data_IF_188830812539
#
_entry.id   IF_188830812539
#
_cell.length_a   1.000
_cell.length_b   1.000
_cell.length_c   1.000
_cell.angle_alpha   90.00
_cell.angle_beta   90.00
_cell.angle_gamma   90.00
#
_symmetry.space_group_name_H-M   'P 1'
#
loop_
_entity.id
_entity.type
_entity.pdbx_description
1 polymer ?
#
# COMPACT_ATOMS: atom_id res chain seq x y z
N UNK A 1 -20.75 -6.96 4.16
CA UNK A 1 -20.93 -6.16 2.66
C UNK A 1 -21.85 -5.54 2.19
N UNK A 2 -21.46 -4.21 1.82
CA UNK A 2 -22.98 -3.30 1.85
C UNK A 2 -23.74 -3.97 0.97
N UNK A 3 -24.87 -3.64 0.94
CA UNK A 3 -26.28 -3.68 0.06
C UNK A 3 -25.76 -3.55 -1.17
N UNK A 4 -25.06 -2.15 -1.54
CA UNK A 4 -24.42 -1.93 -2.71
C UNK A 4 -23.83 -2.60 -3.77
N UNK A 5 -22.65 -3.32 -3.03
CA UNK A 5 -21.84 -4.33 -3.51
C UNK A 5 -22.63 -5.38 -4.09
N UNK A 6 -23.77 -5.94 -3.35
CA UNK A 6 -24.60 -7.03 -3.85
C UNK A 6 -25.36 -6.78 -5.11
N UNK A 7 -26.09 -5.78 -5.01
CA UNK A 7 -26.51 -5.28 -6.26
C UNK A 7 -26.01 -4.90 -7.39
N UNK A 8 -24.30 -4.26 -7.74
CA UNK A 8 -23.76 -4.57 -8.52
C UNK A 8 -23.74 -5.73 -9.16
N UNK A 9 -23.16 -6.37 -8.51
CA UNK A 9 -23.18 -8.25 -8.60
C UNK A 9 -24.12 -9.01 -9.45
N UNK A 10 -25.08 -8.65 -8.93
CA UNK A 10 -26.48 -8.93 -9.35
C UNK A 10 -27.15 -8.70 -10.57
N UNK A 11 -26.67 -7.58 -11.07
CA UNK A 11 -27.05 -6.33 -11.69
C UNK A 11 -26.27 -7.13 -12.95
N UNK A 12 -24.50 -7.08 -12.58
CA UNK A 12 -23.53 -7.63 -13.89
C UNK A 12 -23.95 -9.41 -14.49
N UNK A 13 -24.67 -10.12 -13.24
CA UNK A 13 -24.61 -11.50 -13.72
C UNK A 13 -26.06 -11.23 -14.43
N UNK A 14 -26.84 -10.41 -15.21
CA UNK A 14 -28.40 -10.88 -15.81
C UNK A 14 -29.59 -11.85 -15.28
N UNK A 15 -29.27 -11.84 -13.84
CA UNK A 15 -30.14 -13.13 -13.33
C UNK A 15 -31.30 -12.55 -13.29
N UNK A 16 -32.27 -12.79 -13.89
CA UNK A 16 -33.51 -11.62 -13.47
C UNK A 16 -34.24 -12.47 -12.16
N UNK A 17 -34.06 -13.60 -11.78
CA UNK A 17 -34.93 -13.87 -10.31
C UNK A 17 -33.88 -12.68 -9.19
N UNK A 18 -32.88 -12.39 -9.15
CA UNK A 18 -32.61 -11.17 -8.19
C UNK A 18 -32.76 -9.84 -8.66
N UNK A 19 -33.37 -9.36 -9.17
CA UNK A 19 -34.58 -8.32 -9.37
C UNK A 19 -35.48 -8.32 -8.25
N UNK A 20 -35.69 -9.14 -8.14
CA UNK A 20 -37.27 -9.19 -6.88
C UNK A 20 -36.63 -9.49 -5.82
N UNK A 21 -35.41 -9.79 -5.06
CA UNK A 21 -34.55 -9.85 -4.12
C UNK A 21 -34.32 -8.58 -3.46
N UNK A 22 -33.45 -7.45 -4.54
CA UNK A 22 -32.63 -6.63 -4.18
C UNK A 22 -33.99 -5.25 -3.89
N UNK A 23 -34.68 -5.01 -2.81
CA UNK A 23 -35.24 -3.76 -3.07
C UNK A 23 -34.95 -2.46 -4.09
N UNK A 24 -35.38 -2.73 -5.00
CA UNK A 24 -34.92 -2.29 -6.53
C UNK A 24 -35.46 -0.34 -6.22
N UNK A 25 -36.63 -0.21 -5.58
CA UNK A 25 -37.48 1.11 -5.14
C UNK A 25 -37.00 1.60 -3.96
N UNK A 26 -35.99 0.94 -3.30
CA UNK A 26 -35.35 1.96 -2.11
C UNK A 26 -34.17 2.54 -2.50
N UNK A 27 -33.26 2.44 -3.59
CA UNK A 27 -31.72 3.06 -4.06
C UNK A 27 -32.38 4.26 -4.23
N UNK A 28 -31.12 5.14 -4.17
CA UNK A 28 -31.55 6.68 -4.47
C UNK A 28 -31.48 6.82 -5.76
N UNK A 29 -32.29 7.58 -6.58
CA UNK A 29 -32.87 8.12 -7.70
C UNK A 29 -31.80 8.29 -8.78
N UNK A 30 -30.80 8.86 -8.31
CA UNK A 30 -29.08 9.15 -8.86
C UNK A 30 -28.45 7.52 -9.03
N UNK A 31 -28.86 6.72 -8.42
CA UNK A 31 -27.94 5.69 -8.89
C UNK A 31 -28.90 4.39 -9.34
N UNK A 32 -30.80 4.59 -9.31
CA UNK A 32 -31.59 4.06 -10.71
C UNK A 32 -31.20 4.47 -11.94
N UNK A 33 -30.77 5.80 -12.13
CA UNK A 33 -30.09 6.38 -13.29
C UNK A 33 -29.36 5.91 -13.92
N UNK A 34 -28.20 5.66 -13.03
CA UNK A 34 -26.53 5.40 -13.52
C UNK A 34 -27.27 4.11 -13.72
N UNK A 35 -27.81 2.56 -13.35
CA UNK A 35 -28.01 1.81 -13.23
C UNK A 35 -28.74 1.42 -14.89
N UNK A 36 -29.64 2.50 -15.13
CA UNK A 36 -30.45 2.16 -16.02
C UNK A 36 -29.58 2.61 -17.72
N UNK A 37 -28.59 3.82 -17.41
CA UNK A 37 -27.81 3.68 -18.05
C UNK A 37 -26.47 2.77 -18.68
N UNK A 38 -26.44 2.37 -17.50
CA UNK A 38 -25.34 0.99 -17.87
C UNK A 38 -25.85 -0.33 -18.86
N UNK A 39 -27.17 0.17 -17.93
CA UNK A 39 -28.11 -1.45 -18.83
C UNK A 39 -28.38 -1.29 -20.55
N UNK A 40 -28.75 0.16 -20.68
CA UNK A 40 -28.78 0.34 -22.30
C UNK A 40 -27.11 0.35 -23.00
N UNK A 41 -26.14 0.33 -22.24
CA UNK A 41 -24.62 -0.09 -22.72
C UNK A 41 -24.42 -1.58 -23.31
N UNK A 42 -25.29 -2.67 -22.59
CA UNK A 42 -24.75 -3.60 -22.79
C UNK A 42 -25.29 -4.26 -24.14
N UNK A 43 -25.31 -3.61 -24.96
CA UNK A 43 -25.77 -4.23 -26.42
C UNK A 43 -24.43 -3.58 -27.06
N UNK A 44 -23.42 -3.70 -26.97
CA UNK A 44 -21.63 -3.70 -27.39
C UNK A 44 -20.90 -4.29 -26.78
N UNK A 45 -20.55 -5.67 -26.96
CA UNK A 45 -19.44 -6.04 -26.73
C UNK A 45 -19.55 -6.71 -25.07
N UNK A 46 -18.65 -8.03 -25.09
CA UNK A 46 -18.15 -8.75 -23.85
C UNK A 46 -16.92 -7.31 -23.22
N UNK A 47 -17.20 -6.89 -21.48
CA UNK A 47 -15.96 -6.98 -20.79
C UNK A 47 -15.43 -7.76 -19.69
N UNK A 48 -14.26 -8.19 -20.34
CA UNK A 48 -13.22 -8.69 -19.71
C UNK A 48 -13.20 -7.94 -18.43
N UNK A 49 -13.58 -7.40 -17.38
CA UNK A 49 -13.44 -6.68 -16.19
C UNK A 49 -11.38 -7.00 -15.85
N UNK A 50 -10.83 -6.50 -16.37
CA UNK A 50 -9.32 -6.33 -16.17
C UNK A 50 -9.36 -5.42 -14.87
N UNK A 51 -9.62 -6.32 -13.88
CA UNK A 51 -8.89 -5.53 -12.65
C UNK A 51 -7.39 -4.79 -12.60
N UNK A 52 -7.53 -3.52 -13.40
CA UNK A 52 -6.37 -3.14 -13.22
C UNK A 52 -5.27 -3.10 -12.27
N UNK A 53 -4.42 -3.97 -12.00
CA UNK A 53 -3.27 -3.78 -11.20
C UNK A 53 -2.39 -2.55 -11.40
N UNK A 54 -3.12 -1.19 -10.64
CA UNK A 54 -2.43 -0.16 -10.58
C UNK A 54 -1.81 0.32 -9.91
N UNK A 55 -0.42 -0.03 -10.34
CA UNK A 55 1.14 0.29 -9.48
C UNK A 55 1.74 1.07 -9.28
N UNK A 56 0.85 2.15 -8.49
CA UNK A 56 1.10 3.26 -8.13
C UNK A 56 2.13 3.42 -7.43
N UNK A 57 3.03 4.44 -7.88
CA UNK A 57 4.15 5.25 -7.26
C UNK A 57 3.65 5.66 -5.51
N UNK A 58 3.85 6.21 -4.37
CA UNK A 58 3.73 6.45 -3.15
C UNK A 58 4.74 7.25 -2.53
N UNK A 59 4.04 8.26 -1.53
CA UNK A 59 5.12 8.67 -0.56
C UNK A 59 5.95 7.58 0.43
N UNK A 60 6.99 7.44 0.62
CA UNK A 60 7.42 6.79 1.64
C UNK A 60 8.99 7.59 2.46
N UNK A 61 9.02 7.39 3.83
CA UNK A 61 9.92 7.86 4.65
C UNK A 61 11.57 7.62 4.36
N UNK A 62 12.31 8.66 4.19
CA UNK A 62 13.59 7.97 3.48
C UNK A 62 14.40 7.90 4.51
N UNK A 63 14.42 7.91 5.81
CA UNK A 63 15.24 8.24 6.52
C UNK A 63 14.43 7.93 7.87
N UNK A 64 15.17 7.23 9.29
CA UNK A 64 14.19 7.70 10.71
C UNK A 64 14.12 8.92 11.21
N UNK A 65 13.22 9.17 11.93
CA UNK A 65 13.27 10.25 12.79
C UNK A 65 12.06 10.18 13.31
N UNK A 66 12.34 11.34 14.69
CA UNK A 66 11.87 11.10 15.81
C UNK A 66 11.44 12.72 16.21
N UNK A 67 10.38 12.19 17.18
CA UNK A 67 9.35 13.53 17.96
C UNK A 67 9.26 12.87 19.35
N UNK A 68 9.12 14.14 20.38
CA UNK A 68 8.62 14.33 21.69
C UNK A 68 7.27 15.06 21.72
N UNK A 69 6.60 14.03 22.25
CA UNK A 69 5.07 15.52 22.96
C UNK A 69 4.77 14.83 24.44
N UNK A 70 4.51 16.23 24.95
CA UNK A 70 3.95 15.74 26.36
C UNK A 70 2.94 16.53 26.83
N UNK A 71 1.58 16.10 27.71
CA UNK A 71 0.86 16.70 28.05
C UNK A 71 0.46 16.06 29.09
N UNK A 72 0.21 16.86 30.32
CA UNK A 72 -0.31 16.64 31.68
C UNK A 72 0.47 15.72 32.00
N UNK A 73 1.38 16.24 32.11
CA UNK A 73 3.09 15.10 32.22
C UNK A 73 3.68 13.82 31.90
N UNK A 74 2.57 13.31 30.75
CA UNK A 74 2.66 11.95 30.16
C UNK A 74 3.25 12.48 29.10
N UNK A 75 4.54 11.88 29.13
CA UNK A 75 5.29 11.86 27.69
C UNK A 75 5.14 10.91 26.48
N UNK A 76 5.21 11.19 25.38
CA UNK A 76 4.87 10.16 24.49
C UNK A 76 6.53 10.33 23.29
N UNK A 77 7.18 9.41 23.12
CA UNK A 77 8.45 9.44 22.06
C UNK A 77 7.63 8.54 21.07
N UNK A 78 7.89 9.55 19.98
CA UNK A 78 7.06 8.79 18.41
C UNK A 78 8.60 9.11 17.54
N UNK A 79 8.29 7.66 17.56
CA UNK A 79 9.71 7.09 16.22
C UNK A 79 9.10 6.75 14.71
N UNK A 80 9.52 6.71 13.73
CA UNK A 80 9.22 6.55 12.50
C UNK A 80 10.57 5.98 12.02
N UNK A 81 10.26 4.70 11.19
CA UNK A 81 10.95 3.80 10.22
C UNK A 81 10.74 3.12 8.87
N UNK A 82 11.34 3.68 7.67
CA UNK A 82 10.76 3.02 6.93
C UNK A 82 11.42 1.64 7.02
N UNK A 83 10.04 0.76 6.58
CA UNK A 83 9.55 -0.48 6.33
C UNK A 83 9.34 -1.62 4.79
N UNK A 84 9.88 -2.26 4.72
CA UNK A 84 9.06 -3.34 3.75
C UNK A 84 8.45 -4.07 4.27
N UNK A 85 8.86 -4.88 5.03
CA UNK A 85 8.81 -6.01 5.88
C UNK A 85 7.73 -6.17 7.01
N UNK A 86 7.49 -7.36 7.47
CA UNK A 86 7.05 -7.44 8.97
C UNK A 86 7.69 -7.46 9.81
N UNK A 87 9.47 -8.43 9.21
CA UNK A 87 9.92 -8.98 10.23
C UNK A 87 10.85 -7.50 10.74
N UNK A 88 11.04 -6.75 9.66
CA UNK A 88 11.67 -5.48 9.58
C UNK A 88 11.01 -4.55 10.63
N UNK A 89 9.65 -4.52 11.07
CA UNK A 89 9.01 -3.66 11.77
C UNK A 89 9.11 -4.53 13.34
N UNK A 90 8.86 -5.95 13.34
CA UNK A 90 8.89 -6.44 14.53
C UNK A 90 10.33 -6.23 15.22
N UNK A 91 11.42 -6.39 14.44
CA UNK A 91 12.73 -6.22 15.02
C UNK A 91 13.05 -4.25 15.09
N UNK A 92 12.09 -3.31 14.91
CA UNK A 92 12.34 -1.76 15.53
C UNK A 92 11.30 -1.88 16.49
N UNK A 93 10.58 -2.57 16.93
CA UNK A 93 9.42 -2.53 18.39
C UNK A 93 10.25 -3.29 19.52
N UNK A 94 10.85 -4.56 18.73
CA UNK A 94 12.07 -5.16 19.88
C UNK A 94 13.23 -4.22 20.24
N UNK A 95 13.63 -3.64 19.46
CA UNK A 95 14.71 -2.47 19.32
C UNK A 95 14.29 -1.37 20.32
N UNK A 96 13.12 -0.92 19.98
CA UNK A 96 12.24 -0.06 21.08
C UNK A 96 12.40 -0.68 22.49
N UNK A 97 11.50 -1.49 22.47
CA UNK A 97 11.25 -2.19 23.77
C UNK A 97 12.87 -2.54 24.69
N UNK A 98 14.20 -3.03 24.52
CA UNK A 98 15.32 -2.99 24.76
C UNK A 98 15.53 -1.42 25.36
N UNK A 99 15.50 -0.93 24.30
CA UNK A 99 16.15 0.84 24.56
C UNK A 99 14.97 1.25 25.82
N UNK A 100 13.98 1.01 25.63
CA UNK A 100 13.09 1.72 26.36
C UNK A 100 12.27 0.64 27.51
N UNK A 101 13.13 -0.08 28.27
CA UNK A 101 12.72 -0.81 29.61
C UNK A 101 11.63 -0.59 29.71
N UNK A 102 11.67 0.27 31.27
CA UNK A 102 10.57 1.37 31.79
C UNK A 102 9.16 1.69 31.01
N UNK A 103 9.23 1.56 29.60
CA UNK A 103 7.99 2.60 29.59
C UNK A 103 6.92 1.44 29.03
N UNK A 104 6.09 1.53 29.25
CA UNK A 104 4.78 0.36 29.94
C UNK A 104 4.15 0.09 28.72
N UNK A 105 3.76 0.72 27.87
CA UNK A 105 2.97 0.73 26.32
C UNK A 105 3.85 1.52 25.04
N UNK A 106 4.05 0.61 24.03
CA UNK A 106 4.97 0.75 22.85
C UNK A 106 3.95 0.40 21.49
N UNK A 107 3.48 1.37 21.45
CA UNK A 107 1.79 1.03 20.72
C UNK A 107 2.71 1.92 19.40
N UNK A 108 2.07 0.86 17.95
CA UNK A 108 2.61 1.24 16.85
C UNK A 108 1.64 1.11 15.76
N UNK A 109 1.49 1.81 14.53
CA UNK A 109 0.52 2.18 13.48
C UNK A 109 1.80 1.99 12.43
N UNK A 110 1.14 1.11 11.06
CA UNK A 110 2.07 0.85 10.10
C UNK A 110 1.51 1.00 8.53
N UNK A 111 1.64 1.41 7.81
CA UNK A 111 1.98 0.69 5.73
C UNK A 111 2.84 0.15 5.32
N UNK A 112 2.62 -1.07 5.01
CA UNK A 112 3.51 -1.94 4.06
C UNK A 112 3.03 -1.96 3.08
N UNK A 113 3.65 -1.15 1.80
CA UNK A 113 2.70 -1.26 0.37
C UNK A 113 2.31 0.29 0.07
N UNK A 114 1.65 0.25 -0.88
CA UNK A 114 0.56 1.62 -1.18
C UNK A 114 -0.46 2.12 0.33
N UNK A 115 -0.47 3.09 0.69
CA UNK A 115 -0.92 3.75 1.33
C UNK A 115 -2.14 3.90 1.60
N UNK A 116 -2.93 3.51 -0.05
CA UNK A 116 -4.55 3.99 -0.41
C UNK A 116 -4.82 2.23 -0.73
N UNK A 117 -4.50 1.03 -0.20
CA UNK A 117 -4.50 0.08 -0.18
C UNK A 117 -4.47 -0.85 1.37
N UNK A 118 -5.60 -0.83 1.92
CA UNK A 118 -5.20 -1.28 3.42
C UNK A 118 -5.09 -2.61 3.17
N UNK A 119 -4.96 -3.70 2.19
CA UNK A 119 -4.31 -5.30 2.82
C UNK A 119 -3.06 -5.30 3.71
N UNK A 120 -2.40 -4.52 3.33
CA UNK A 120 -0.87 -4.75 4.51
C UNK A 120 -0.58 -3.36 5.07
N UNK A 121 -1.74 -2.80 6.30
CA UNK A 121 -1.18 -2.18 6.79
C UNK A 121 -2.20 -2.33 8.17
N UNK A 122 -1.50 -2.28 9.22
CA UNK A 122 -2.31 -2.64 10.89
C UNK A 122 -1.93 -1.87 11.70
N UNK A 123 -1.86 -1.99 12.86
CA UNK A 123 -1.81 -0.87 14.44
C UNK A 123 -2.13 -2.07 15.50
N UNK A 124 -1.31 -1.54 16.39
CA UNK A 124 -1.27 -2.23 17.85
C UNK A 124 -1.11 -1.42 19.07
N UNK A 125 -2.38 -1.24 20.11
CA UNK A 125 -2.14 -0.48 21.17
C UNK A 125 -1.31 -0.83 21.97
N UNK A 126 -0.77 -2.21 22.39
CA UNK A 126 0.37 -2.45 22.83
C UNK A 126 -0.62 -2.44 24.70
N UNK A 127 -1.67 -2.97 24.64
CA UNK A 127 -2.39 -2.65 26.49
C UNK A 127 -3.21 -1.46 26.55
N UNK A 128 -3.05 -0.34 25.76
CA UNK A 128 -3.75 0.90 26.08
C UNK A 128 -5.23 0.53 25.38
N UNK A 129 -6.30 1.11 25.89
CA UNK A 129 -7.67 0.69 25.33
C UNK A 129 -7.87 0.21 23.92
N UNK A 130 -8.62 -0.48 23.39
CA UNK A 130 -8.89 -0.90 22.24
C UNK A 130 -9.15 0.51 21.46
N UNK A 131 -7.97 0.49 19.59
CA UNK A 131 -8.35 1.52 19.15
C UNK A 131 -8.04 3.02 20.03
N UNK A 132 -7.43 3.28 20.99
CA UNK A 132 -7.12 4.52 21.68
C UNK A 132 -5.81 5.37 21.35
N UNK A 133 -4.36 3.85 20.76
CA UNK A 133 -3.30 4.23 20.52
C UNK A 133 -2.76 3.86 19.22
N UNK A 134 -2.96 2.67 18.75
CA UNK A 134 -2.49 2.18 17.50
C UNK A 134 -3.18 2.90 16.04
N UNK A 135 -4.48 2.49 16.47
CA UNK A 135 -5.44 3.22 15.40
C UNK A 135 -5.14 4.53 14.79
N UNK A 136 -5.17 5.56 15.79
CA UNK A 136 -4.71 7.26 15.60
C UNK A 136 -3.42 7.13 14.85
N UNK A 137 -2.42 6.45 15.48
CA UNK A 137 -1.12 6.62 14.45
C UNK A 137 -1.44 6.42 13.19
N UNK A 138 -1.90 4.95 13.07
CA UNK A 138 -2.11 4.33 11.77
C UNK A 138 -3.28 5.02 10.92
N UNK A 139 -4.24 5.73 11.36
CA UNK A 139 -4.69 7.22 10.54
C UNK A 139 -4.29 8.40 10.38
N UNK A 140 -3.36 8.43 10.69
CA UNK A 140 -2.19 9.79 10.96
C UNK A 140 -1.46 9.21 9.39
N UNK A 141 -0.54 8.36 9.56
CA UNK A 141 -0.14 7.59 8.02
C UNK A 141 -1.09 7.59 6.82
N UNK A 142 -2.13 7.03 6.73
CA UNK A 142 -3.03 6.57 6.18
C UNK A 142 -3.61 8.46 4.86
N UNK A 143 -4.02 9.24 5.93
CA UNK A 143 -4.73 10.37 6.06
C UNK A 143 -3.25 11.02 5.08
N UNK A 144 -1.93 10.75 5.15
CA UNK A 144 -1.04 11.79 4.74
C UNK A 144 -0.32 10.58 3.70
N UNK A 145 -0.82 9.95 3.56
CA UNK A 145 -0.65 9.13 2.15
C UNK A 145 1.11 8.48 1.92
N UNK A 146 1.47 7.71 3.22
CA UNK A 146 2.77 7.27 3.71
C UNK A 146 2.57 6.19 3.51
N UNK A 147 3.32 5.13 3.18
CA UNK A 147 3.28 3.63 2.62
C UNK A 147 4.70 3.20 2.99
N UNK A 148 4.84 2.37 3.24
CA UNK A 148 6.04 1.46 3.65
C UNK A 148 7.17 2.29 4.84
N UNK A 149 5.85 2.47 5.64
CA UNK A 149 6.28 3.14 7.14
C UNK A 149 5.68 2.85 8.47
N UNK A 150 6.57 2.08 9.51
CA UNK A 150 6.09 2.41 10.83
C UNK A 150 5.62 3.81 11.40
N UNK A 151 5.20 3.72 12.16
CA UNK A 151 5.12 5.03 13.80
C UNK A 151 5.25 4.25 14.86
N UNK A 152 6.26 3.81 15.54
CA UNK A 152 6.30 3.59 17.22
C UNK A 152 5.83 4.63 18.41
N UNK A 153 5.14 4.39 18.55
CA UNK A 153 4.98 5.54 20.30
C UNK A 153 5.12 5.07 21.52
N UNK A 154 6.21 5.31 21.96
CA UNK A 154 6.33 5.05 23.21
C UNK A 154 5.76 5.84 24.85
N UNK A 155 5.40 5.63 25.67
CA UNK A 155 4.25 6.21 26.72
C UNK A 155 5.05 5.88 27.84
N UNK A 156 5.38 7.08 28.82
CA UNK A 156 5.28 7.11 30.01
C UNK A 156 4.26 7.73 30.65
N UNK A 157 4.12 7.50 31.24
CA UNK A 157 3.03 8.11 32.15
C UNK A 157 2.87 8.89 33.30
N UNK A 158 2.07 10.36 33.51
CA UNK A 158 2.27 11.19 33.86
C UNK A 158 1.85 11.11 35.45
N UNK A 159 1.02 9.95 35.78
CA UNK A 159 0.23 9.91 36.89
C UNK A 159 -1.28 10.74 36.82
N UNK A 160 -1.63 11.44 35.76
CA UNK A 160 -2.79 11.89 35.32
C UNK A 160 -3.52 11.10 34.44
N UNK A 161 -4.71 10.51 34.60
CA UNK A 161 -5.36 10.23 33.04
C UNK A 161 -5.76 11.02 32.02
N UNK A 162 -5.49 10.62 31.30
CA UNK A 162 -5.95 11.35 29.91
C UNK A 162 -7.66 11.39 29.95
N UNK A 163 -8.08 10.03 29.67
CA UNK A 163 -9.69 9.75 29.34
C UNK A 163 -9.39 9.05 28.47
N UNK A 164 -10.40 8.56 27.43
CA UNK A 164 -10.04 7.65 26.20
C UNK A 164 -9.82 8.62 24.93
N UNK A 165 -11.09 9.84 24.83
CA UNK A 165 -10.82 10.68 23.73
C UNK A 165 -9.42 11.78 24.10
N UNK A 166 -8.84 11.62 25.39
CA UNK A 166 -7.99 12.89 25.52
C UNK A 166 -6.37 11.74 24.98
N UNK A 167 -6.55 10.51 25.17
CA UNK A 167 -5.44 9.12 25.10
C UNK A 167 -5.10 9.24 22.98
N UNK A 168 -6.35 9.13 22.45
CA UNK A 168 -6.67 9.24 21.23
C UNK A 168 -6.26 10.32 20.26
N UNK A 169 -6.30 11.82 20.95
CA UNK A 169 -5.62 12.91 20.48
C UNK A 169 -4.19 12.53 20.95
N UNK A 170 -3.47 12.54 21.71
CA UNK A 170 -2.54 12.71 22.29
C UNK A 170 -1.15 11.55 21.22
N UNK A 171 -1.96 10.35 21.01
CA UNK A 171 -1.41 9.47 20.02
C UNK A 171 -0.92 10.08 18.68
N UNK A 172 -2.52 10.59 18.12
CA UNK A 172 -2.83 11.52 17.05
C UNK A 172 -1.29 12.29 16.85
N UNK A 173 -1.44 13.31 17.88
CA UNK A 173 -0.36 14.48 18.01
C UNK A 173 0.86 14.20 17.99
N UNK A 174 1.15 12.87 18.38
CA UNK A 174 2.62 12.35 18.78
C UNK A 174 3.14 11.74 17.03
N UNK A 175 1.67 11.01 16.81
CA UNK A 175 2.10 10.86 15.26
C UNK A 175 2.21 11.84 14.19
N UNK A 176 1.49 12.89 14.25
CA UNK A 176 1.44 14.23 13.77
C UNK A 176 2.82 14.74 13.80
N UNK A 177 3.38 14.56 15.01
CA UNK A 177 4.90 15.29 15.03
C UNK A 177 5.96 14.79 14.65
N UNK A 178 5.87 13.38 14.99
CA UNK A 178 6.99 12.90 13.46
C UNK A 178 7.15 12.51 12.45
N UNK A 179 5.61 12.81 11.85
CA UNK A 179 5.19 13.02 10.40
C UNK A 179 5.68 14.03 10.09
N UNK A 180 5.69 15.67 10.65
CA UNK A 180 6.07 16.84 10.26
C UNK A 180 7.95 16.96 10.57
N UNK A 181 8.47 15.86 10.91
CA UNK A 181 9.77 15.80 10.58
C UNK A 181 10.64 15.16 9.60
N UNK A 182 9.37 14.11 8.90
CA UNK A 182 10.02 13.24 8.16
C UNK A 182 10.29 14.13 6.74
N UNK A 183 11.64 13.63 6.03
CA UNK A 183 12.25 13.62 4.78
C UNK A 183 11.43 12.39 3.84
N UNK A 184 10.69 12.92 3.29
CA UNK A 184 9.79 11.62 2.07
C UNK A 184 10.24 11.71 0.45
N UNK A 185 10.65 10.81 0.22
CA UNK A 185 10.87 10.52 -0.95
C UNK A 185 9.61 9.30 -1.68
N UNK A 186 9.82 9.62 -2.98
CA UNK A 186 8.80 8.95 -4.21
C UNK A 186 9.20 7.42 -3.75
N UNK A 187 8.37 6.75 -3.45
CA UNK A 187 8.79 4.73 -3.72
C UNK A 187 8.11 4.65 -5.24
N UNK A 188 9.04 4.17 -5.85
CA UNK A 188 8.36 3.27 -7.74
C UNK A 188 8.53 2.19 -7.56
N UNK A 189 7.38 1.16 -7.23
CA UNK A 189 7.45 -0.15 -7.49
C UNK A 189 8.38 -0.95 -8.66
N UNK A 190 9.26 -1.44 -8.65
CA UNK A 190 10.13 -2.37 -9.59
C UNK A 190 9.85 -3.52 -9.65
N UNK A 191 10.32 -4.07 -11.04
CA UNK A 191 9.54 -5.17 -11.22
C UNK A 191 10.90 -5.91 -11.99
N UNK A 192 10.86 -7.35 -11.84
CA UNK A 192 12.22 -8.37 -12.05
C UNK A 192 11.50 -9.03 -13.32
N UNK A 193 11.98 -9.06 -14.39
CA UNK A 193 11.87 -9.88 -15.54
C UNK A 193 13.03 -10.38 -15.90
N UNK A 194 12.66 -12.20 -16.60
CA UNK A 194 13.49 -12.84 -17.58
C UNK A 194 13.02 -12.85 -18.47
N UNK A 195 14.10 -12.47 -19.83
CA UNK A 195 13.83 -12.46 -21.06
C UNK A 195 14.76 -13.08 -22.03
N UNK A 196 14.53 -14.71 -22.46
CA UNK A 196 15.35 -15.19 -23.74
C UNK A 196 15.01 -14.32 -25.12
N UNK A 197 16.18 -13.69 -25.54
CA UNK A 197 15.88 -13.23 -26.69
C UNK A 197 17.93 -14.11 -27.36
N UNK A 198 17.84 -13.80 -29.06
CA UNK A 198 19.17 -14.54 -29.69
C UNK A 198 20.06 -13.53 -29.17
N UNK A 199 21.03 -13.76 -30.13
CA UNK A 199 22.65 -13.08 -29.89
C UNK A 199 22.37 -11.72 -30.73
N UNK A 200 21.81 -11.91 -31.92
CA UNK A 200 21.30 -10.30 -32.87
C UNK A 200 20.55 -9.76 -32.10
N UNK A 201 19.43 -10.19 -31.21
CA UNK A 201 18.14 -9.16 -30.83
C UNK A 201 18.84 -8.76 -29.48
N UNK A 202 19.99 -9.17 -28.46
CA UNK A 202 20.55 -8.33 -27.29
C UNK A 202 20.73 -7.47 -27.40
N UNK A 203 21.73 -6.55 -28.39
CA UNK A 203 21.69 -4.84 -28.29
C UNK A 203 20.36 -4.28 -28.28
N UNK A 204 19.11 -4.64 -29.07
CA UNK A 204 17.98 -4.03 -29.43
C UNK A 204 16.95 -4.68 -28.04
N UNK A 205 17.10 -5.58 -27.67
CA UNK A 205 16.90 -5.52 -26.06
C UNK A 205 17.39 -4.58 -24.86
N UNK A 206 18.14 -4.50 -24.82
CA UNK A 206 19.21 -3.64 -24.20
C UNK A 206 18.51 -1.97 -24.17
N UNK A 207 18.85 -1.72 -25.46
CA UNK A 207 18.48 -0.27 -25.82
C UNK A 207 16.64 -0.15 -25.45
N UNK A 208 15.22 -1.22 -25.65
CA UNK A 208 14.19 -1.61 -25.17
C UNK A 208 14.44 -0.86 -23.55
N UNK A 209 15.27 -1.58 -22.87
CA UNK A 209 15.34 -1.46 -21.23
C UNK A 209 15.44 -0.21 -20.78
N UNK A 210 16.66 0.07 -21.69
CA UNK A 210 17.29 1.41 -21.57
C UNK A 210 15.95 2.58 -21.59
N UNK A 211 15.54 2.38 -22.97
CA UNK A 211 14.28 3.57 -23.26
C UNK A 211 13.13 3.51 -22.39
N UNK A 212 12.76 2.45 -21.82
CA UNK A 212 12.01 1.95 -20.87
C UNK A 212 12.23 2.53 -19.04
N UNK A 213 13.62 3.21 -19.16
CA UNK A 213 13.87 3.55 -17.89
C UNK A 213 14.50 2.15 -16.91
N UNK A 214 14.47 1.30 -17.54
CA UNK A 214 15.11 0.02 -16.92
C UNK A 214 17.02 -0.45 -16.89
N UNK A 215 16.78 -1.54 -16.19
CA UNK A 215 18.22 -1.76 -16.13
C UNK A 215 17.83 -3.37 -16.44
N UNK A 216 19.24 -3.68 -16.84
CA UNK A 216 19.54 -5.25 -17.04
C UNK A 216 20.78 -5.53 -15.61
N UNK A 217 20.06 -6.23 -15.02
CA UNK A 217 20.83 -7.16 -14.04
C UNK A 217 21.72 -8.20 -14.07
N UNK A 218 21.34 -8.94 -14.74
CA UNK A 218 22.18 -9.88 -15.19
C UNK A 218 22.11 -10.48 -16.96
N UNK A 219 22.93 -10.96 -17.50
CA UNK A 219 22.93 -11.77 -19.17
C UNK A 219 23.80 -12.70 -18.66
N UNK A 220 23.23 -14.07 -19.18
CA UNK A 220 23.28 -15.15 -19.36
C UNK A 220 23.80 -15.48 -21.01
N UNK A 221 24.70 -15.57 -21.42
CA UNK A 221 25.06 -16.34 -22.61
C UNK A 221 25.40 -17.94 -22.77
N UNK A 222 24.32 -18.53 -23.04
CA UNK A 222 24.27 -19.73 -23.65
C UNK A 222 23.95 -20.22 -25.05
N UNK A 223 23.01 -21.08 -25.24
CA UNK A 223 22.68 -21.83 -26.62
C UNK A 223 21.52 -20.34 -27.08
N UNK A 224 20.97 -19.66 -25.97
CA UNK A 224 20.54 -18.20 -26.06
C UNK A 224 21.00 -17.44 -25.15
N UNK A 225 20.60 -16.28 -25.23
CA UNK A 225 20.77 -15.26 -24.63
C UNK A 225 19.65 -14.87 -23.26
N UNK A 226 20.01 -15.18 -22.22
CA UNK A 226 18.91 -14.73 -20.93
C UNK A 226 19.31 -13.75 -20.14
N UNK A 227 18.19 -12.70 -20.43
CA UNK A 227 18.47 -11.39 -19.33
C UNK A 227 17.24 -11.26 -18.63
N UNK A 228 17.92 -10.98 -16.94
CA UNK A 228 17.39 -10.44 -16.57
C UNK A 228 16.87 -9.08 -15.90
N UNK A 229 15.84 -8.77 -15.99
CA UNK A 229 15.87 -7.20 -15.79
C UNK A 229 15.11 -6.29 -15.08
N UNK A 230 15.47 -5.35 -14.15
CA UNK A 230 14.65 -4.61 -13.83
C UNK A 230 14.11 -3.06 -14.00
N UNK A 231 12.73 -3.46 -14.05
CA UNK A 231 12.21 -1.56 -14.38
C UNK A 231 10.76 -1.39 -13.69
N UNK A 232 10.76 -0.07 -13.93
CA UNK A 232 9.05 0.37 -13.17
C UNK A 232 7.78 -0.30 -13.70
N UNK A 233 7.48 -1.10 -12.48
CA UNK A 233 6.09 -2.07 -12.38
C UNK A 233 5.13 -1.16 -13.47
N UNK A 234 4.98 0.08 -12.95
CA UNK A 234 4.10 1.00 -14.13
C UNK A 234 4.57 0.84 -15.77
N UNK A 235 4.94 0.38 -15.79
CA UNK A 235 5.71 -0.24 -17.40
C UNK A 235 5.84 -1.04 -18.20
N UNK A 236 5.47 -2.38 -17.03
CA UNK A 236 5.42 -3.46 -17.39
C UNK A 236 4.98 -3.82 -18.56
N UNK A 237 3.69 -3.43 -19.02
CA UNK A 237 2.63 -3.65 -19.80
C UNK A 237 3.21 -3.11 -21.29
N UNK A 238 3.36 -1.87 -21.08
CA UNK A 238 4.04 -1.19 -22.82
C UNK A 238 5.10 -1.68 -22.92
N UNK A 239 6.34 -2.39 -21.95
CA UNK A 239 7.47 -2.66 -22.34
C UNK A 239 7.76 -4.19 -22.75
N UNK A 240 6.88 -4.74 -22.55
CA UNK A 240 6.36 -6.40 -23.26
C UNK A 240 5.37 -5.95 -24.38
N UNK A 241 4.91 -5.47 -24.56
CA UNK A 241 4.09 -4.83 -26.10
C UNK A 241 5.57 -4.35 -26.93
N UNK A 242 6.37 -3.84 -26.29
CA UNK A 242 7.45 -3.35 -27.38
C UNK A 242 8.59 -4.53 -27.60
N UNK A 243 8.61 -5.65 -26.46
CA UNK A 243 9.30 -6.58 -26.85
C UNK A 243 9.06 -7.25 -28.30
N UNK A 244 7.93 -7.65 -28.64
CA UNK A 244 7.88 -8.24 -29.76
C UNK A 244 8.70 -9.23 -30.16
N UNK A 245 9.13 -9.50 -31.24
CA UNK A 245 9.87 -10.52 -31.41
C UNK A 245 11.49 -10.49 -31.50
N UNK A 246 12.00 -9.53 -30.58
CA UNK A 246 13.46 -8.69 -29.80
C UNK A 246 13.24 -9.94 -28.68
N UNK A 247 12.15 -10.21 -27.85
CA UNK A 247 12.16 -11.24 -26.99
C UNK A 247 11.44 -11.87 -26.38
N UNK A 248 11.27 -13.42 -25.36
CA UNK A 248 10.39 -14.20 -24.57
C UNK A 248 10.31 -13.81 -23.61
N UNK A 249 9.04 -13.42 -22.86
CA UNK A 249 9.16 -13.51 -21.36
C UNK A 249 9.32 -14.88 -20.87
N UNK A 250 10.36 -15.44 -19.79
CA UNK A 250 10.50 -16.59 -19.52
C UNK A 250 9.63 -16.53 -18.02
N UNK A 251 8.46 -17.32 -17.93
CA UNK A 251 7.79 -17.15 -16.60
C UNK A 251 9.12 -17.31 -15.29
N UNK A 252 8.97 -16.68 -14.46
CA UNK A 252 9.36 -16.61 -13.04
C UNK A 252 8.31 -17.63 -12.46
N UNK A 253 9.60 -19.00 -12.21
CA UNK A 253 8.67 -20.42 -11.49
C UNK A 253 8.75 -20.07 -10.00
#
# INVERSE_FOLDING_TARGET
MSLAYFAIVCLICGDNQAKSACGWSELPKDWQIWAKNCINYQNVGQWHFVIKECVVSYQTLSLPCTATYEIKKSEFLAFAYPIQTREQLLAWVQHLRQQYPDARHHCYGYIIGDPHNTTSAGFDDDGEPNGTAGRPILSVLQHKAIGNCLIVVVRYFGGIKLGAGGLTRAYATAAQMVVDQMVLSQFVPQTTLRIKTSFAHEAQLRYLVLAAGGEMLQVDYALDVCATVRLDAARLKEFVASLGVYGQLLDSQ
#
